data_IF_251441833628
#
_entry.id   IF_251441833628
#
_cell.length_a   1.000
_cell.length_b   1.000
_cell.length_c   1.000
_cell.angle_alpha   90.00
_cell.angle_beta   90.00
_cell.angle_gamma   90.00
#
_symmetry.space_group_name_H-M   'P 1'
#
loop_
_entity.id
_entity.type
_entity.pdbx_description
1 polymer ?
#
# COMPACT_ATOMS: atom_id res chain seq x y z
N UNK A 1 25.73 13.08 -9.60
CA UNK A 1 24.56 13.60 -10.71
C UNK A 1 25.43 12.22 -12.28
N UNK A 2 24.52 11.87 -12.91
CA UNK A 2 24.73 11.18 -13.76
C UNK A 2 24.47 12.14 -15.20
N UNK A 3 25.65 12.92 -16.31
CA UNK A 3 25.77 13.50 -17.20
C UNK A 3 25.06 12.58 -18.49
N UNK A 4 24.26 13.18 -19.26
CA UNK A 4 23.51 12.21 -20.41
C UNK A 4 24.75 11.75 -21.07
N UNK A 5 24.67 10.10 -21.60
CA UNK A 5 25.73 9.94 -22.17
C UNK A 5 25.69 10.19 -23.30
N UNK A 6 26.86 10.39 -24.19
CA UNK A 6 26.82 10.62 -25.69
C UNK A 6 25.92 9.41 -26.65
N UNK A 7 25.66 8.25 -26.29
CA UNK A 7 24.71 7.03 -26.97
C UNK A 7 23.28 7.37 -26.64
N UNK A 8 22.80 8.32 -25.83
CA UNK A 8 21.97 9.31 -25.59
C UNK A 8 21.13 9.93 -26.96
N UNK A 9 19.83 9.53 -27.51
CA UNK A 9 19.79 9.68 -28.54
C UNK A 9 19.03 11.27 -28.59
N UNK A 10 18.60 11.81 -27.18
CA UNK A 10 18.55 13.14 -27.05
C UNK A 10 19.32 13.73 -26.78
N UNK A 11 20.85 13.19 -26.21
CA UNK A 11 21.78 14.07 -25.95
C UNK A 11 22.74 14.17 -27.34
N UNK A 12 22.27 13.46 -28.46
CA UNK A 12 22.46 13.35 -30.08
C UNK A 12 21.88 14.60 -30.47
N UNK A 13 20.83 15.20 -30.48
CA UNK A 13 19.63 15.94 -30.71
C UNK A 13 19.98 16.67 -30.42
N UNK A 14 20.14 17.01 -28.87
CA UNK A 14 20.70 18.25 -28.36
C UNK A 14 22.00 19.17 -29.08
N UNK A 15 23.26 18.30 -29.38
CA UNK A 15 23.86 18.61 -29.59
C UNK A 15 23.93 19.15 -31.43
N UNK A 16 23.03 18.37 -31.90
CA UNK A 16 22.69 18.95 -33.72
C UNK A 16 22.06 20.14 -33.36
N UNK A 17 20.72 20.29 -32.34
CA UNK A 17 20.22 21.67 -32.08
C UNK A 17 21.16 22.80 -31.55
N UNK A 18 22.47 22.47 -31.51
CA UNK A 18 23.33 23.59 -31.04
C UNK A 18 23.74 23.72 -29.51
N UNK A 19 23.29 22.76 -29.11
CA UNK A 19 23.12 22.45 -27.18
C UNK A 19 24.82 22.59 -26.93
N UNK A 20 25.57 23.25 -26.03
CA UNK A 20 27.11 22.51 -25.68
C UNK A 20 27.01 22.19 -24.30
N UNK A 21 27.24 20.52 -24.04
CA UNK A 21 27.91 20.13 -22.37
C UNK A 21 28.34 21.32 -21.66
N UNK A 22 27.51 20.84 -20.15
CA UNK A 22 27.66 22.02 -19.63
C UNK A 22 27.16 23.34 -19.61
N UNK A 23 26.30 23.66 -20.54
CA UNK A 23 25.77 25.27 -20.98
C UNK A 23 24.47 24.77 -20.61
N UNK A 24 23.45 25.92 -20.04
CA UNK A 24 21.85 25.98 -19.69
C UNK A 24 21.55 26.37 -20.88
N UNK A 25 19.74 25.94 -21.29
CA UNK A 25 19.14 26.34 -22.16
C UNK A 25 18.83 27.30 -22.03
N UNK A 26 18.71 27.95 -23.32
CA UNK A 26 17.95 29.13 -23.60
C UNK A 26 19.19 30.50 -24.63
N UNK A 27 18.64 31.32 -24.84
CA UNK A 27 18.92 32.59 -25.90
C UNK A 27 20.49 32.87 -25.05
N UNK A 28 20.51 33.06 -23.90
CA UNK A 28 21.85 33.63 -23.50
C UNK A 28 22.40 32.35 -22.32
N UNK A 29 22.09 30.90 -22.41
CA UNK A 29 22.57 29.83 -21.42
C UNK A 29 21.65 30.04 -20.35
N UNK A 30 20.45 30.91 -20.10
CA UNK A 30 20.33 30.77 -18.72
C UNK A 30 19.50 29.70 -17.96
N UNK A 31 19.18 28.82 -18.70
CA UNK A 31 18.60 27.25 -18.08
C UNK A 31 19.31 26.61 -17.30
N UNK A 32 19.00 26.47 -15.98
CA UNK A 32 19.69 25.64 -14.95
C UNK A 32 20.24 24.24 -16.09
N UNK A 33 21.57 24.30 -15.18
CA UNK A 33 22.08 22.87 -15.42
C UNK A 33 21.40 21.62 -14.93
N UNK A 34 20.81 21.77 -14.08
CA UNK A 34 20.69 20.27 -12.70
C UNK A 34 19.46 20.46 -12.97
N UNK A 35 18.35 19.22 -13.10
CA UNK A 35 17.23 18.89 -12.82
C UNK A 35 16.77 19.54 -11.41
N UNK A 36 15.04 19.66 -11.35
CA UNK A 36 14.61 20.33 -10.12
C UNK A 36 14.48 19.38 -8.87
N UNK A 37 14.93 18.95 -8.03
CA UNK A 37 14.68 17.93 -7.46
C UNK A 37 13.14 18.14 -6.62
N UNK A 38 13.01 16.97 -6.71
CA UNK A 38 11.45 16.71 -6.31
C UNK A 38 11.04 15.90 -5.09
N UNK A 39 10.02 16.00 -4.08
CA UNK A 39 9.92 15.01 -2.54
C UNK A 39 8.88 14.10 -2.91
N UNK A 40 8.99 12.91 -3.01
CA UNK A 40 8.13 12.00 -3.35
C UNK A 40 7.66 12.05 -1.87
N UNK A 41 6.01 11.95 -2.09
CA UNK A 41 4.91 11.97 -0.75
C UNK A 41 4.72 10.63 -0.86
N UNK A 42 5.50 10.13 0.45
CA UNK A 42 4.43 8.70 0.39
C UNK A 42 3.72 8.37 1.53
N UNK A 43 2.60 9.67 1.82
CA UNK A 43 1.78 10.09 2.77
C UNK A 43 0.40 9.97 2.03
N UNK A 44 -0.91 9.66 2.74
CA UNK A 44 -2.17 10.23 1.69
C UNK A 44 -2.47 11.42 2.69
N UNK A 45 -2.14 12.02 3.41
CA UNK A 45 -2.52 13.00 4.42
C UNK A 45 -2.58 14.66 3.76
N UNK A 46 -3.19 15.51 4.42
CA UNK A 46 -3.37 17.05 3.38
C UNK A 46 -1.89 17.80 3.88
N UNK A 47 -1.86 18.28 2.65
CA UNK A 47 -0.71 19.48 3.04
C UNK A 47 -0.92 20.30 4.15
N UNK A 48 -0.01 20.91 4.89
CA UNK A 48 -0.16 21.42 6.45
C UNK A 48 -0.49 20.51 7.49
N UNK A 49 -0.70 19.41 6.85
CA UNK A 49 -1.06 18.23 8.08
C UNK A 49 0.70 18.05 9.31
N UNK A 50 -0.13 18.25 10.36
CA UNK A 50 0.94 18.00 11.53
C UNK A 50 1.71 16.41 11.25
N UNK A 51 2.78 16.62 11.39
CA UNK A 51 3.54 14.90 11.20
C UNK A 51 3.31 14.38 12.55
N UNK A 52 2.87 13.23 12.29
CA UNK A 52 2.36 12.07 13.18
C UNK A 52 3.65 12.22 14.50
N UNK A 53 3.11 12.53 16.01
CA UNK A 53 4.36 12.40 16.45
C UNK A 53 4.91 10.78 16.72
N UNK A 54 5.99 10.49 16.55
CA UNK A 54 6.59 9.85 16.71
C UNK A 54 6.39 9.18 18.49
N UNK A 55 5.57 7.82 18.06
CA UNK A 55 5.05 7.54 19.62
C UNK A 55 6.51 6.65 19.95
N UNK A 56 6.99 7.18 20.64
CA UNK A 56 8.53 6.35 21.48
C UNK A 56 8.17 5.12 21.60
N UNK A 57 9.25 4.13 20.97
CA UNK A 57 9.03 2.66 20.97
C UNK A 57 9.72 2.35 22.08
N UNK A 58 8.73 1.82 23.10
CA UNK A 58 9.03 1.12 24.21
C UNK A 58 9.98 -0.24 23.60
N UNK A 59 11.16 -0.29 24.03
CA UNK A 59 11.85 -1.49 23.91
C UNK A 59 11.46 -2.40 24.69
N UNK A 60 10.78 -3.59 24.76
CA UNK A 60 10.60 -4.50 25.91
C UNK A 60 10.95 -5.66 25.67
N UNK A 61 12.89 -5.87 25.34
CA UNK A 61 12.85 -6.58 26.27
C UNK A 61 13.03 -6.67 27.93
N UNK A 62 12.74 -7.76 28.49
CA UNK A 62 12.69 -8.15 29.90
C UNK A 62 11.79 -8.58 30.46
N UNK A 63 12.13 -9.67 30.45
CA UNK A 63 11.51 -10.92 31.46
C UNK A 63 11.10 -10.36 32.83
N UNK A 64 9.49 -10.98 33.45
CA UNK A 64 9.28 -11.24 34.47
C UNK A 64 9.00 -10.01 35.62
N UNK A 65 7.60 -9.93 35.32
CA UNK A 65 6.08 -9.71 36.74
C UNK A 65 6.47 -9.50 38.29
N UNK A 66 5.30 -9.18 38.84
CA UNK A 66 3.97 -8.81 38.32
C UNK A 66 2.83 -7.59 38.89
N UNK A 67 2.01 -7.17 38.54
CA UNK A 67 0.74 -7.01 39.08
C UNK A 67 0.82 -5.36 38.82
N UNK A 68 0.00 -4.45 37.96
CA UNK A 68 -1.23 -3.62 38.07
C UNK A 68 -1.99 -4.14 36.67
N UNK A 69 -3.17 -4.52 36.80
CA UNK A 69 -3.75 -4.58 35.47
C UNK A 69 -4.50 -3.91 34.68
N UNK A 70 -3.46 -3.60 33.53
CA UNK A 70 -3.90 -3.02 32.25
C UNK A 70 -5.54 -3.18 31.53
N UNK A 71 -6.30 -2.33 31.76
CA UNK A 71 -7.93 -2.75 31.18
C UNK A 71 -7.83 -2.25 29.57
N UNK A 72 -7.19 -2.88 28.88
CA UNK A 72 -7.34 -2.90 27.59
C UNK A 72 -7.19 -4.39 26.81
N UNK A 73 -7.24 -5.85 27.03
CA UNK A 73 -7.85 -6.82 26.63
C UNK A 73 -8.82 -7.50 26.17
N UNK A 74 -9.86 -6.75 26.22
CA UNK A 74 -11.18 -7.46 26.53
C UNK A 74 -11.47 -7.57 24.56
N UNK A 75 -11.04 -6.60 24.18
CA UNK A 75 -11.46 -5.86 22.85
C UNK A 75 -11.03 -6.54 21.73
N UNK A 76 -9.68 -6.96 21.93
CA UNK A 76 -8.69 -8.30 20.99
C UNK A 76 -9.44 -9.20 20.69
N UNK A 77 -9.57 -9.86 21.71
CA UNK A 77 -10.16 -11.13 21.89
C UNK A 77 -11.44 -11.49 21.12
N UNK A 78 -12.43 -10.78 22.10
CA UNK A 78 -13.88 -10.19 21.28
C UNK A 78 -13.78 -10.31 19.61
N UNK A 79 -13.22 -9.56 19.05
CA UNK A 79 -13.13 -9.35 17.47
C UNK A 79 -12.35 -10.65 16.93
N UNK A 80 -11.49 -11.18 17.13
CA UNK A 80 -11.07 -12.56 17.10
C UNK A 80 -12.07 -13.80 16.68
N UNK A 81 -12.76 -13.67 17.96
CA UNK A 81 -13.76 -14.80 18.27
C UNK A 81 -15.21 -14.39 17.28
N UNK A 82 -15.33 -13.12 17.24
CA UNK A 82 -16.21 -12.82 15.87
C UNK A 82 -16.06 -12.99 14.75
N UNK A 83 -14.89 -12.85 14.11
CA UNK A 83 -14.15 -13.25 12.80
C UNK A 83 -14.73 -14.92 12.65
N UNK A 84 -14.10 -15.66 13.80
CA UNK A 84 -14.24 -17.23 13.77
C UNK A 84 -16.02 -17.06 13.17
N UNK A 85 -16.55 -17.02 14.22
CA UNK A 85 -18.09 -17.09 14.25
C UNK A 85 -18.41 -17.06 12.48
N UNK A 86 -18.59 -15.77 12.30
CA UNK A 86 -18.67 -15.57 10.99
C UNK A 86 -18.05 -16.11 9.75
N UNK A 87 -16.79 -16.65 10.02
CA UNK A 87 -16.57 -17.83 8.69
C UNK A 87 -17.57 -18.97 8.60
N UNK A 88 -17.49 -19.48 9.93
CA UNK A 88 -18.07 -20.58 10.42
C UNK A 88 -19.65 -21.01 10.08
N UNK A 89 -20.43 -19.39 10.00
CA UNK A 89 -22.12 -19.24 9.68
C UNK A 89 -21.40 -19.05 8.25
N UNK A 90 -20.50 -18.42 7.35
CA UNK A 90 -20.39 -18.68 6.14
C UNK A 90 -20.22 -19.45 5.29
N UNK A 91 -19.64 -20.78 5.97
CA UNK A 91 -19.58 -22.02 5.40
C UNK A 91 -20.69 -22.69 5.27
N UNK A 92 -21.44 -22.56 6.81
CA UNK A 92 -22.66 -23.59 7.04
C UNK A 92 -24.04 -23.14 6.00
N UNK A 93 -24.01 -21.78 5.91
CA UNK A 93 -24.91 -21.26 4.90
C UNK A 93 -24.87 -21.18 3.40
N UNK A 94 -23.15 -21.80 2.88
CA UNK A 94 -22.82 -21.95 2.07
C UNK A 94 -23.13 -23.75 1.66
N UNK A 95 -22.74 -24.38 2.46
CA UNK A 95 -23.26 -25.91 2.29
C UNK A 95 -24.90 -26.06 2.58
N UNK A 96 -25.42 -25.33 2.88
CA UNK A 96 -27.14 -25.19 3.11
C UNK A 96 -27.83 -24.75 2.06
N UNK A 97 -27.19 -23.71 1.23
CA UNK A 97 -27.61 -23.27 -0.10
C UNK A 97 -27.57 -24.73 -1.08
N UNK A 98 -25.75 -25.16 -0.84
CA UNK A 98 -25.67 -26.21 -1.77
C UNK A 98 -26.36 -27.39 -1.29
N UNK A 99 -26.89 -27.88 -0.26
CA UNK A 99 -27.52 -28.76 -0.23
C UNK A 99 -29.30 -28.87 -0.58
N UNK A 100 -29.72 -27.63 -0.14
CA UNK A 100 -31.07 -27.49 -0.61
C UNK A 100 -31.16 -27.14 -2.34
N UNK A 101 -30.13 -26.57 -2.78
CA UNK A 101 -30.26 -26.52 -3.93
C UNK A 101 -30.08 -27.99 -5.20
N UNK A 102 -29.24 -28.96 -4.40
CA UNK A 102 -28.92 -30.41 -4.53
C UNK A 102 -30.65 -31.10 -4.28
N UNK A 103 -30.83 -30.88 -3.49
CA UNK A 103 -32.61 -31.36 -2.81
C UNK A 103 -33.44 -30.65 -3.23
N UNK A 104 -33.34 -29.68 -3.55
CA UNK A 104 -34.87 -28.42 -4.56
C UNK A 104 -34.49 -29.22 -5.97
N UNK A 105 -33.36 -29.74 -6.62
CA UNK A 105 -33.05 -29.86 -7.89
C UNK A 105 -33.80 -31.63 -8.13
N UNK A 106 -32.72 -32.41 -7.07
CA UNK A 106 -33.60 -33.57 -7.06
C UNK A 106 -35.30 -33.32 -6.46
N UNK A 107 -36.02 -33.16 -6.17
CA UNK A 107 -37.34 -32.71 -5.83
C UNK A 107 -38.28 -32.01 -6.97
N UNK A 108 -37.61 -31.22 -7.80
CA UNK A 108 -38.17 -30.82 -8.77
C UNK A 108 -38.47 -30.94 -10.35
N UNK A 109 -36.97 -31.31 -10.60
CA UNK A 109 -36.34 -31.69 -11.91
C UNK A 109 -35.56 -33.12 -11.62
N UNK A 110 -36.30 -34.28 -11.78
CA UNK A 110 -35.69 -35.56 -11.52
C UNK A 110 -34.94 -35.92 -12.70
N UNK A 111 -34.88 -35.93 -14.17
CA UNK A 111 -34.52 -36.09 -14.94
C UNK A 111 -33.54 -35.50 -15.67
N UNK A 112 -32.92 -34.63 -14.99
CA UNK A 112 -31.47 -33.81 -15.62
C UNK A 112 -30.26 -34.37 -14.93
N UNK A 113 -29.95 -35.09 -14.42
CA UNK A 113 -29.05 -36.01 -13.67
C UNK A 113 -28.53 -37.10 -15.08
#
# INVERSE_FOLDING_TARGET
MAAIGSSNVGFQLLKKSGWKEGTGLGAQEQGRLEPVESRVKNNKRGLGSKEPKLKPKVDEDGEKDPKKPKLEAPKKKAKLAAKRIRKMQEEEKRLQEREFEMAFFREFWPDNV
#
